data_IF_969524766545
#
_entry.id   IF_969524766545
#
_cell.length_a   1.000
_cell.length_b   1.000
_cell.length_c   1.000
_cell.angle_alpha   90.00
_cell.angle_beta   90.00
_cell.angle_gamma   90.00
#
_symmetry.space_group_name_H-M   'P 1'
#
loop_
_entity.id
_entity.type
_entity.pdbx_description
1 polymer ?
#
# COMPACT_ATOMS: atom_id res chain seq x y z
N UNK A 1 38.74 -62.46 1.17
CA UNK A 1 37.37 -63.78 1.02
C UNK A 1 36.42 -63.44 0.05
N UNK A 2 36.05 -64.40 -0.83
CA UNK A 2 34.83 -64.35 -1.58
C UNK A 2 33.78 -65.10 -1.41
N UNK A 3 32.38 -64.80 -1.43
CA UNK A 3 31.56 -65.66 -1.85
C UNK A 3 30.39 -65.13 -1.11
N UNK A 4 29.46 -64.29 -2.34
CA UNK A 4 28.18 -64.72 -3.05
C UNK A 4 27.30 -65.29 -2.15
N UNK A 5 25.88 -65.33 -2.55
CA UNK A 5 24.80 -65.92 -2.72
C UNK A 5 23.59 -65.14 -2.72
N UNK A 6 22.46 -64.89 -3.71
CA UNK A 6 21.48 -64.65 -3.95
C UNK A 6 20.56 -65.67 -3.42
N UNK A 7 19.15 -64.98 -3.19
CA UNK A 7 18.06 -65.96 -3.19
C UNK A 7 16.82 -65.39 -3.68
N UNK A 8 16.42 -66.08 -4.39
CA UNK A 8 15.19 -65.87 -5.47
C UNK A 8 14.12 -66.27 -5.03
N UNK A 9 13.07 -66.05 -5.60
CA UNK A 9 11.51 -66.21 -5.73
C UNK A 9 10.83 -66.01 -4.82
N UNK A 10 9.35 -66.25 -5.22
CA UNK A 10 8.31 -66.37 -6.57
C UNK A 10 6.90 -65.15 -6.03
N UNK A 11 6.72 -65.64 -7.74
CA UNK A 11 5.17 -64.96 -8.16
C UNK A 11 4.24 -65.55 -7.49
N UNK A 12 3.53 -64.59 -6.76
CA UNK A 12 1.60 -64.85 -7.23
C UNK A 12 1.24 -63.99 -7.91
N UNK A 13 0.44 -64.94 -8.88
CA UNK A 13 -0.78 -63.91 -10.09
C UNK A 13 -1.65 -64.01 -9.35
N UNK A 14 -2.97 -63.64 -10.13
CA UNK A 14 -4.22 -63.78 -9.91
C UNK A 14 -4.70 -61.99 -8.88
N UNK A 15 -5.74 -61.20 -9.41
CA UNK A 15 -6.85 -60.92 -9.92
C UNK A 15 -7.34 -59.75 -10.26
N UNK A 16 -7.60 -59.23 -11.50
CA UNK A 16 -7.98 -58.36 -11.92
C UNK A 16 -10.01 -57.87 -11.47
N UNK A 17 -10.40 -56.98 -10.60
CA UNK A 17 -11.34 -56.78 -11.56
C UNK A 17 -11.91 -55.17 -11.68
N UNK A 18 -12.53 -55.12 -12.74
CA UNK A 18 -13.46 -54.29 -13.38
C UNK A 18 -13.08 -52.68 -13.59
N UNK A 19 -12.32 -51.69 -14.07
CA UNK A 19 -13.22 -50.98 -14.77
C UNK A 19 -14.08 -50.33 -14.12
N UNK A 20 -13.55 -49.10 -14.15
CA UNK A 20 -14.67 -47.61 -13.56
C UNK A 20 -13.68 -46.75 -14.62
N UNK A 21 -14.49 -46.87 -15.42
CA UNK A 21 -14.29 -45.66 -17.02
C UNK A 21 -14.96 -44.17 -16.19
N UNK A 22 -14.17 -43.45 -15.29
CA UNK A 22 -14.36 -42.44 -15.09
C UNK A 22 -13.87 -41.03 -16.31
N UNK A 23 -14.83 -40.76 -17.31
CA UNK A 23 -14.61 -40.22 -17.87
C UNK A 23 -14.31 -38.63 -17.59
N UNK A 24 -13.00 -38.38 -17.66
CA UNK A 24 -12.60 -37.06 -17.42
C UNK A 24 -13.16 -36.02 -18.10
N UNK A 25 -14.11 -35.28 -17.23
CA UNK A 25 -14.62 -33.74 -17.57
C UNK A 25 -13.35 -32.65 -17.66
N UNK A 26 -12.85 -32.28 -18.22
CA UNK A 26 -12.22 -30.83 -18.24
C UNK A 26 -13.58 -30.23 -17.33
N UNK A 27 -12.90 -29.28 -16.41
CA UNK A 27 -13.54 -28.38 -15.28
C UNK A 27 -13.82 -27.20 -15.98
N UNK A 28 -14.71 -26.70 -16.41
CA UNK A 28 -14.37 -24.97 -17.23
C UNK A 28 -13.37 -24.51 -16.34
N UNK A 29 -12.36 -23.42 -16.88
CA UNK A 29 -11.41 -22.79 -16.29
C UNK A 29 -12.62 -21.61 -15.83
N UNK A 30 -12.87 -21.09 -14.69
CA UNK A 30 -13.36 -20.02 -13.75
C UNK A 30 -12.33 -19.29 -14.20
N UNK A 31 -11.91 -18.54 -15.26
CA UNK A 31 -11.24 -17.32 -14.73
C UNK A 31 -11.71 -16.29 -14.10
N UNK A 32 -11.22 -15.74 -12.80
CA UNK A 32 -11.37 -14.90 -11.47
C UNK A 32 -12.09 -13.89 -12.64
N UNK A 33 -13.07 -13.34 -13.23
CA UNK A 33 -13.28 -11.84 -13.64
C UNK A 33 -12.47 -11.24 -12.53
N UNK A 34 -11.52 -10.56 -12.92
CA UNK A 34 -10.16 -9.20 -12.28
C UNK A 34 -11.63 -8.47 -11.67
N UNK A 35 -12.26 -8.60 -10.90
CA UNK A 35 -13.06 -7.42 -10.32
C UNK A 35 -12.04 -6.70 -9.39
N UNK A 36 -11.60 -5.50 -10.37
CA UNK A 36 -10.95 -4.58 -9.48
C UNK A 36 -11.75 -3.95 -8.71
N UNK A 37 -11.95 -4.63 -7.75
CA UNK A 37 -12.99 -3.90 -6.80
C UNK A 37 -11.70 -2.63 -5.45
N UNK A 38 -11.85 -1.82 -6.30
CA UNK A 38 -10.99 -0.14 -5.70
C UNK A 38 -12.19 0.21 -4.38
N UNK A 39 -12.16 -0.86 -3.37
CA UNK A 39 -12.80 -0.34 -1.95
C UNK A 39 -11.77 0.09 -1.08
N UNK A 40 -11.91 1.71 -2.09
CA UNK A 40 -11.34 2.86 -1.00
C UNK A 40 -11.94 2.93 0.21
N UNK A 41 -11.18 1.95 1.32
CA UNK A 41 -12.27 1.99 2.47
C UNK A 41 -12.16 3.85 3.10
N UNK A 42 -12.47 4.65 2.54
CA UNK A 42 -12.67 5.92 3.51
C UNK A 42 -13.45 5.32 3.99
N UNK A 43 -13.17 4.92 5.39
CA UNK A 43 -13.94 5.30 6.42
C UNK A 43 -14.13 6.77 6.88
N UNK A 44 -15.41 7.49 6.37
CA UNK A 44 -15.69 8.61 7.11
C UNK A 44 -15.78 8.68 7.82
N UNK A 45 -14.09 9.18 8.95
CA UNK A 45 -14.45 9.87 10.29
C UNK A 45 -15.20 11.05 10.28
N UNK A 46 -16.80 10.21 10.87
CA UNK A 46 -17.68 10.99 11.32
C UNK A 46 -17.29 12.00 12.44
N UNK A 47 -16.71 13.07 11.89
CA UNK A 47 -16.12 14.54 12.50
C UNK A 47 -17.22 14.86 12.66
N UNK A 48 -18.68 14.87 13.18
CA UNK A 48 -19.95 15.47 13.84
C UNK A 48 -18.77 17.10 14.22
N UNK A 49 -19.19 18.18 13.68
CA UNK A 49 -18.88 19.90 13.85
C UNK A 49 -19.07 20.27 15.01
N UNK A 50 -18.92 19.57 16.25
CA UNK A 50 -18.86 20.59 17.52
C UNK A 50 -18.68 21.66 17.36
N UNK A 51 -19.35 22.39 17.88
CA UNK A 51 -19.17 24.09 17.86
C UNK A 51 -18.40 24.34 19.03
N UNK A 52 -17.47 24.11 19.16
CA UNK A 52 -16.53 24.18 20.50
C UNK A 52 -15.32 23.52 20.19
N UNK A 53 -14.50 23.43 18.95
CA UNK A 53 -13.41 22.64 18.81
C UNK A 53 -12.16 23.75 18.64
N UNK A 54 -10.94 23.24 19.63
CA UNK A 54 -9.75 24.16 19.81
C UNK A 54 -9.38 24.81 18.96
N UNK A 55 -8.32 25.33 18.54
CA UNK A 55 -7.73 26.12 17.30
C UNK A 55 -6.57 25.04 17.15
N UNK A 56 -6.36 24.31 17.81
CA UNK A 56 -5.10 23.15 17.89
C UNK A 56 -5.60 21.88 17.36
N UNK A 57 -7.05 21.76 17.38
CA UNK A 57 -7.98 20.46 17.09
C UNK A 57 -8.40 20.96 15.04
N UNK A 58 -8.40 22.01 15.29
CA UNK A 58 -8.94 23.02 13.91
C UNK A 58 -7.61 23.06 12.89
N UNK A 59 -6.23 23.05 13.74
CA UNK A 59 -4.61 22.64 12.64
C UNK A 59 -4.83 21.55 12.64
N UNK A 60 -4.90 20.79 13.26
CA UNK A 60 -4.67 19.04 13.14
C UNK A 60 -5.51 19.23 12.07
N UNK A 61 -7.21 19.23 11.75
CA UNK A 61 -8.19 18.69 11.01
C UNK A 61 -7.44 19.11 9.23
N UNK A 62 -6.98 20.37 9.29
CA UNK A 62 -6.83 21.17 8.31
C UNK A 62 -5.01 20.29 7.73
N UNK A 63 -4.29 19.78 8.27
CA UNK A 63 -3.08 19.09 8.35
C UNK A 63 -3.27 17.80 7.69
N UNK A 64 -4.29 16.86 8.47
CA UNK A 64 -4.88 15.78 7.80
C UNK A 64 -5.23 15.57 7.00
N UNK A 65 -5.98 16.72 6.16
CA UNK A 65 -6.79 16.93 4.98
C UNK A 65 -5.74 16.65 3.43
N UNK A 66 -4.77 17.87 4.30
CA UNK A 66 -3.44 18.23 3.39
C UNK A 66 -2.39 17.09 3.19
N UNK A 67 -2.60 16.19 4.41
CA UNK A 67 -1.72 14.92 4.62
C UNK A 67 -2.27 13.70 3.43
N UNK A 68 -3.43 13.91 3.26
CA UNK A 68 -4.19 12.60 2.76
C UNK A 68 -4.04 12.90 1.13
N UNK A 69 -4.45 14.27 0.70
CA UNK A 69 -4.12 14.82 -0.84
C UNK A 69 -2.39 14.68 -1.19
N UNK A 70 -1.47 15.24 -0.09
CA UNK A 70 -0.15 14.60 -0.66
C UNK A 70 0.08 12.90 -0.83
N UNK A 71 -0.53 11.90 0.23
CA UNK A 71 -0.80 10.54 0.07
C UNK A 71 -0.62 10.50 -1.02
N UNK A 72 -2.68 11.05 -2.01
CA UNK A 72 -2.96 10.05 -2.54
C UNK A 72 -1.80 10.64 -4.18
N UNK A 73 -1.29 11.68 -3.99
CA UNK A 73 -0.77 12.18 -5.16
C UNK A 73 0.83 11.45 -5.25
N UNK A 74 1.24 11.03 -3.75
CA UNK A 74 2.36 9.95 -3.94
C UNK A 74 2.04 8.53 -4.38
N UNK A 75 1.05 8.50 -3.86
CA UNK A 75 0.44 7.04 -4.67
C UNK A 75 0.10 6.52 -6.20
N UNK A 76 0.02 7.79 -6.42
CA UNK A 76 -0.20 7.56 -8.43
C UNK A 76 1.11 7.73 -8.59
N UNK A 77 1.89 9.04 -7.97
CA UNK A 77 3.33 8.80 -8.57
C UNK A 77 4.43 7.66 -8.33
N UNK A 78 4.09 6.37 -7.83
CA UNK A 78 4.87 5.32 -7.35
C UNK A 78 3.88 4.33 -8.39
N UNK A 79 2.50 4.82 -8.50
CA UNK A 79 1.68 3.53 -9.42
C UNK A 79 2.37 3.91 -11.17
N UNK A 80 2.97 4.98 -10.96
CA UNK A 80 3.12 5.83 -12.73
C UNK A 80 4.53 5.41 -12.72
N UNK A 81 5.42 5.83 -11.74
CA UNK A 81 6.52 5.41 -11.61
C UNK A 81 6.75 3.49 -12.32
N UNK A 82 6.12 3.15 -11.46
CA UNK A 82 6.13 1.48 -11.40
C UNK A 82 5.56 0.88 -13.10
N UNK A 83 5.13 1.65 -13.77
CA UNK A 83 4.36 1.91 -15.06
C UNK A 83 5.02 1.81 -15.98
N UNK A 84 6.28 2.58 -15.79
CA UNK A 84 7.30 3.57 -16.74
C UNK A 84 6.06 4.41 -17.23
N UNK A 85 5.80 5.12 -17.27
CA UNK A 85 4.58 6.25 -17.88
C UNK A 85 4.93 7.57 -18.48
N UNK A 86 4.62 8.18 -19.00
CA UNK A 86 5.13 9.41 -19.35
C UNK A 86 4.46 10.42 -18.50
N UNK A 87 3.82 10.13 -17.63
CA UNK A 87 3.44 11.04 -16.59
C UNK A 87 3.94 10.99 -15.61
N UNK A 88 5.00 10.05 -15.39
CA UNK A 88 5.46 9.63 -13.84
C UNK A 88 6.25 10.63 -13.49
N UNK A 89 6.79 11.33 -14.54
CA UNK A 89 7.86 12.38 -13.59
C UNK A 89 6.83 13.78 -12.89
N UNK A 90 5.25 13.98 -14.11
CA UNK A 90 5.11 15.16 -13.30
C UNK A 90 3.89 14.64 -12.25
N UNK A 91 3.38 13.51 -11.93
CA UNK A 91 2.85 12.69 -11.09
C UNK A 91 3.95 13.08 -10.14
N UNK A 92 5.06 12.83 -9.88
CA UNK A 92 6.44 13.01 -8.86
C UNK A 92 6.67 14.22 -8.31
N UNK A 93 6.25 15.37 -9.49
CA UNK A 93 6.48 16.76 -9.14
C UNK A 93 5.20 16.98 -8.12
N UNK A 94 3.93 16.75 -9.00
CA UNK A 94 2.70 16.92 -7.82
C UNK A 94 2.78 16.65 -6.59
N UNK A 95 3.19 15.38 -6.45
CA UNK A 95 3.81 14.67 -4.79
C UNK A 95 4.42 15.65 -3.86
N UNK A 96 5.26 15.89 -4.92
CA UNK A 96 6.08 17.03 -4.13
C UNK A 96 5.67 18.86 -3.58
N UNK A 97 4.84 19.23 -4.64
CA UNK A 97 4.09 20.15 -4.16
C UNK A 97 3.72 20.45 -3.34
N UNK A 98 2.29 19.30 -3.44
CA UNK A 98 1.46 18.80 -2.39
C UNK A 98 2.33 18.32 -0.70
N UNK A 99 3.40 17.59 -0.67
CA UNK A 99 4.35 18.00 0.27
C UNK A 99 4.58 19.24 0.69
N UNK A 100 4.96 19.60 -0.29
CA UNK A 100 5.34 21.08 -0.03
C UNK A 100 4.40 22.39 1.22
N UNK A 101 2.76 21.99 0.31
CA UNK A 101 1.92 22.59 0.84
C UNK A 101 1.37 22.18 2.46
N UNK A 102 1.79 21.27 2.60
CA UNK A 102 1.58 20.13 3.97
C UNK A 102 2.42 20.95 5.02
N UNK A 103 4.55 20.73 4.23
CA UNK A 103 5.63 21.52 5.13
C UNK A 103 5.09 23.12 5.55
N UNK A 104 4.45 23.91 4.70
CA UNK A 104 4.88 25.29 4.70
C UNK A 104 3.23 25.22 5.71
N UNK A 105 1.93 24.46 5.86
CA UNK A 105 0.82 24.86 6.85
C UNK A 105 1.14 24.43 8.49
N UNK A 106 2.22 23.34 7.58
CA UNK A 106 2.35 22.82 9.00
C UNK A 106 3.35 23.44 10.09
N UNK A 107 4.34 24.21 9.56
CA UNK A 107 5.42 25.19 9.89
C UNK A 107 4.85 26.90 10.66
N UNK A 108 3.62 27.00 9.54
CA UNK A 108 2.91 28.13 9.81
C UNK A 108 2.05 27.89 11.01
N UNK A 109 1.22 26.68 10.80
CA UNK A 109 0.41 26.16 12.18
C UNK A 109 0.88 26.17 13.50
N UNK A 110 2.06 25.56 13.31
CA UNK A 110 3.48 25.72 14.44
C UNK A 110 3.78 27.03 15.16
N UNK A 111 3.99 27.87 13.98
CA UNK A 111 4.29 29.32 14.78
C UNK A 111 3.51 30.30 15.15
N UNK A 112 2.44 29.95 14.44
CA UNK A 112 1.07 30.59 14.95
C UNK A 112 0.21 30.56 16.10
N UNK A 113 0.89 29.28 16.69
CA UNK A 113 0.28 28.52 18.02
C UNK A 113 0.58 29.06 18.96
N UNK A 114 0.20 28.97 20.20
CA UNK A 114 0.39 28.89 21.37
C UNK A 114 1.09 27.53 21.95
N UNK A 115 2.15 27.90 22.93
CA UNK A 115 2.83 26.61 23.24
C UNK A 115 2.69 25.21 23.12
N UNK A 116 1.25 25.42 24.08
CA UNK A 116 0.48 24.03 24.48
C UNK A 116 -0.26 23.73 23.16
N UNK A 117 -0.58 24.44 22.44
CA UNK A 117 -1.18 23.71 20.73
C UNK A 117 -0.38 23.09 19.96
N UNK A 118 0.53 24.04 19.63
CA UNK A 118 1.92 23.86 19.05
C UNK A 118 2.14 22.45 19.22
N UNK A 119 2.67 22.49 20.22
CA UNK A 119 3.36 20.78 20.75
C UNK A 119 1.84 19.51 20.64
N UNK A 120 0.95 19.86 20.50
CA UNK A 120 0.06 18.90 20.06
C UNK A 120 0.07 18.56 18.42
N UNK A 121 0.23 19.26 17.71
CA UNK A 121 0.34 19.83 16.64
C UNK A 121 1.43 18.70 15.81
N UNK A 122 2.39 19.12 16.78
CA UNK A 122 3.91 18.31 16.43
C UNK A 122 3.29 16.73 16.68
N UNK A 123 3.19 16.67 17.84
CA UNK A 123 2.99 15.24 18.15
C UNK A 123 1.71 14.51 17.20
N UNK A 124 0.98 15.12 17.13
CA UNK A 124 -0.16 14.60 16.10
C UNK A 124 0.65 14.40 14.37
N UNK A 125 0.82 15.56 13.92
CA UNK A 125 1.15 15.65 12.40
C UNK A 125 2.81 14.89 12.09
N UNK A 126 3.41 15.59 12.76
CA UNK A 126 5.13 15.76 12.93
C UNK A 126 5.80 14.20 12.59
N UNK A 127 4.96 13.07 12.81
CA UNK A 127 5.62 11.73 12.92
C UNK A 127 4.87 11.68 11.21
N UNK A 128 3.81 11.58 11.10
CA UNK A 128 3.21 11.68 9.42
C UNK A 128 3.72 12.05 8.84
N UNK A 129 4.41 13.43 8.45
CA UNK A 129 5.27 14.41 7.56
C UNK A 129 6.43 13.80 7.78
N UNK A 130 7.41 13.57 8.67
CA UNK A 130 8.39 12.67 8.41
C UNK A 130 8.67 11.55 7.76
N UNK A 131 7.30 11.04 7.66
CA UNK A 131 7.66 9.58 6.99
C UNK A 131 7.18 9.92 5.61
N UNK A 132 5.86 10.92 5.39
CA UNK A 132 5.58 11.11 4.16
C UNK A 132 7.04 11.61 3.48
N UNK A 133 7.34 12.64 3.77
CA UNK A 133 9.07 13.38 3.16
C UNK A 133 9.98 12.12 2.96
N UNK A 134 10.46 11.34 3.70
CA UNK A 134 11.34 10.17 3.16
C UNK A 134 10.82 9.17 2.38
N UNK A 135 9.40 9.48 2.08
CA UNK A 135 8.84 8.45 0.84
C UNK A 135 9.03 9.18 -0.01
N UNK A 136 8.92 10.19 -0.23
CA UNK A 136 8.77 11.27 -1.58
C UNK A 136 10.75 11.50 -2.12
N UNK A 137 11.38 11.34 -1.20
CA UNK A 137 12.83 11.75 -1.35
C UNK A 137 13.09 10.76 -2.03
N UNK A 138 12.86 9.08 -1.39
CA UNK A 138 13.40 7.93 -2.14
C UNK A 138 13.17 7.96 -3.64
N UNK A 139 12.10 8.06 -3.78
CA UNK A 139 10.98 7.91 -5.06
C UNK A 139 11.40 8.87 -6.00
N UNK A 140 11.85 10.05 -5.32
CA UNK A 140 12.80 11.35 -6.21
C UNK A 140 14.71 11.29 -6.32
N UNK A 141 14.83 9.82 -5.80
CA UNK A 141 16.19 9.43 -6.15
C UNK A 141 16.12 8.21 -7.29
N UNK A 142 14.86 7.48 -7.01
CA UNK A 142 15.35 6.74 -8.54
C UNK A 142 14.82 7.11 -9.66
N UNK A 143 14.35 8.21 -9.64
CA UNK A 143 14.24 8.94 -10.72
C UNK A 143 15.87 8.80 -11.50
N UNK A 144 16.87 9.95 -10.83
CA UNK A 144 17.77 10.12 -11.44
C UNK A 144 18.88 9.34 -11.21
N UNK A 145 18.20 8.12 -11.42
CA UNK A 145 19.12 6.57 -11.81
C UNK A 145 18.54 5.84 -12.72
N UNK A 146 17.53 6.83 -13.55
CA UNK A 146 17.48 6.16 -14.79
C UNK A 146 17.85 7.14 -15.96
#
# INVERSE_FOLDING_TARGET
>A
MLRISRRLSPLRRLLVPHRLLLTYAPAPVCSPAYTYTYTYRYTPSRHAHATGKRPADEAVDRLSELYASAKDEFEIAVEETAKNSIYARDDRETAREELQKLQTAYDEAVANSPPADSEEIKRRVGQRLRELDSAVQTLSQADTEH
#
